data_IF_712503429300
#
_entry.id   IF_712503429300
#
_cell.length_a   1.000
_cell.length_b   1.000
_cell.length_c   1.000
_cell.angle_alpha   90.00
_cell.angle_beta   90.00
_cell.angle_gamma   90.00
#
_symmetry.space_group_name_H-M   'P 1'
#
loop_
_entity.id
_entity.type
_entity.pdbx_description
1 polymer ?
#
# COMPACT_ATOMS: atom_id res chain seq x y z
N UNK A 1 -8.19 -17.47 20.96
CA UNK A 1 -7.20 -16.21 20.44
C UNK A 1 -5.98 -16.02 20.14
N UNK A 2 -5.01 -17.07 20.10
CA UNK A 2 -3.69 -17.64 19.70
C UNK A 2 -3.58 -17.09 18.55
N UNK A 3 -3.81 -17.67 17.27
CA UNK A 3 -4.12 -17.15 16.24
C UNK A 3 -4.28 -15.72 15.87
N UNK A 4 -5.03 -15.23 16.92
CA UNK A 4 -5.33 -13.58 16.36
C UNK A 4 -4.13 -12.92 16.75
N UNK A 5 -3.62 -13.66 17.86
CA UNK A 5 -2.21 -12.42 18.34
C UNK A 5 -1.09 -12.79 17.57
N UNK A 6 -0.82 -14.27 17.07
CA UNK A 6 0.26 -14.03 15.64
C UNK A 6 0.16 -13.30 14.95
N UNK A 7 -0.93 -13.38 14.27
CA UNK A 7 -1.12 -13.10 13.07
C UNK A 7 -0.99 -11.23 13.32
N UNK A 8 -1.48 -10.23 14.27
CA UNK A 8 -1.57 -8.89 14.73
C UNK A 8 -0.11 -9.15 15.16
N UNK A 9 0.74 -9.59 15.75
CA UNK A 9 2.03 -9.32 15.40
C UNK A 9 3.19 -9.89 14.69
N UNK A 10 2.29 -10.50 13.68
CA UNK A 10 3.22 -10.39 11.90
C UNK A 10 2.86 -9.37 11.46
N UNK A 11 1.58 -8.21 11.62
CA UNK A 11 1.82 -7.57 10.65
C UNK A 11 2.05 -6.36 11.17
N UNK A 12 1.90 -5.95 12.39
CA UNK A 12 3.40 -4.86 13.07
C UNK A 12 4.75 -5.38 12.54
N UNK A 13 4.74 -6.37 12.55
CA UNK A 13 6.10 -6.46 12.58
C UNK A 13 6.80 -6.44 11.13
N UNK A 14 5.80 -6.63 9.87
CA UNK A 14 5.92 -6.43 8.92
C UNK A 14 5.71 -4.93 8.46
N UNK A 15 4.31 -4.14 8.81
CA UNK A 15 4.71 -2.73 8.51
C UNK A 15 4.21 -1.82 9.72
N UNK A 16 5.31 -2.11 10.58
CA UNK A 16 5.58 -1.34 11.95
C UNK A 16 4.70 -1.56 12.84
N UNK A 17 3.42 -0.82 12.87
CA UNK A 17 2.26 -0.68 13.69
C UNK A 17 1.06 -1.56 12.65
N UNK A 18 -0.08 -1.82 13.31
CA UNK A 18 -1.21 -2.00 12.70
C UNK A 18 -1.98 -0.87 12.13
N UNK A 19 -1.68 0.73 12.67
CA UNK A 19 -2.34 2.35 11.88
C UNK A 19 -1.35 2.18 10.52
N UNK A 20 -0.12 1.96 10.65
CA UNK A 20 0.34 1.68 9.20
C UNK A 20 -0.68 1.08 8.15
N UNK A 21 -0.80 -0.28 8.53
CA UNK A 21 -1.60 -1.16 7.66
C UNK A 21 -2.63 -0.92 7.21
N UNK A 22 -3.34 0.12 8.21
CA UNK A 22 -5.17 -0.11 8.03
C UNK A 22 -4.99 1.89 7.15
N UNK A 23 -3.22 2.49 7.17
CA UNK A 23 -3.88 3.50 6.48
C UNK A 23 -2.92 3.79 5.55
N UNK A 24 -3.02 2.22 5.05
CA UNK A 24 -2.47 1.68 3.53
C UNK A 24 -2.66 2.77 2.09
N UNK A 25 -3.67 3.02 2.22
CA UNK A 25 -4.82 4.29 0.63
C UNK A 25 -4.06 5.53 0.98
N UNK A 26 -3.14 5.85 1.81
CA UNK A 26 -2.35 7.10 1.79
C UNK A 26 -0.99 6.74 1.06
N UNK A 27 -0.36 5.37 0.12
CA UNK A 27 0.26 5.30 -0.11
C UNK A 27 0.05 4.23 -1.55
N UNK A 28 -0.84 3.12 -1.47
CA UNK A 28 -1.63 2.94 -2.68
C UNK A 28 -2.72 3.63 -3.17
N UNK A 29 -2.43 3.35 -5.32
CA UNK A 29 -3.35 3.90 -5.86
C UNK A 29 -2.35 5.50 -6.19
N UNK A 30 -2.92 6.40 -6.02
CA UNK A 30 -2.51 7.53 -7.09
C UNK A 30 -1.78 8.63 -6.05
N UNK A 31 -1.25 9.01 -5.66
CA UNK A 31 -0.96 10.39 -5.34
C UNK A 31 0.07 11.64 -5.63
N UNK A 32 -0.53 12.40 -5.63
CA UNK A 32 0.19 13.99 -5.86
C UNK A 32 0.66 14.23 -4.63
N UNK A 33 1.94 14.57 -5.38
CA UNK A 33 3.50 15.06 -4.32
C UNK A 33 3.20 16.59 -4.52
N UNK A 34 3.49 16.68 -3.01
CA UNK A 34 4.07 18.44 -2.73
C UNK A 34 4.47 18.70 -3.90
N UNK A 35 5.48 18.85 -4.65
CA UNK A 35 6.45 18.66 -5.50
C UNK A 35 5.99 18.95 -7.43
N UNK A 36 4.46 18.36 -7.23
CA UNK A 36 3.68 18.44 -8.62
C UNK A 36 3.86 16.98 -9.11
N UNK A 37 4.78 16.25 -8.61
CA UNK A 37 5.00 15.21 -8.95
C UNK A 37 3.46 14.14 -8.75
N UNK A 38 3.86 13.07 -9.87
CA UNK A 38 2.68 11.77 -9.22
C UNK A 38 3.09 10.45 -8.63
N UNK A 39 3.06 9.60 -7.61
CA UNK A 39 3.78 8.18 -7.47
C UNK A 39 1.93 7.43 -7.68
N UNK A 40 2.09 6.27 -8.51
CA UNK A 40 1.11 5.36 -8.29
C UNK A 40 2.05 4.22 -7.67
N UNK A 41 1.43 3.24 -6.80
CA UNK A 41 1.45 2.47 -6.25
C UNK A 41 0.61 1.41 -6.04
N UNK A 42 0.63 -0.09 -6.96
CA UNK A 42 -0.52 -0.80 -7.20
C UNK A 42 0.08 -2.45 -6.81
N UNK A 43 -0.90 -2.90 -6.47
CA UNK A 43 -0.09 -4.61 -5.99
C UNK A 43 -0.65 -5.77 -6.83
N UNK A 44 0.31 -5.63 -8.19
CA UNK A 44 -0.54 -6.41 -9.53
C UNK A 44 1.09 -7.41 -9.56
N UNK A 45 0.84 -8.87 -8.60
CA UNK A 45 2.10 -9.87 -8.62
C UNK A 45 2.54 -10.31 -10.02
N UNK A 46 0.88 -10.80 -10.39
CA UNK A 46 1.13 -11.67 -11.90
C UNK A 46 0.65 -10.73 -13.38
N UNK A 47 1.36 -9.52 -13.18
CA UNK A 47 1.34 -8.27 -14.17
C UNK A 47 2.35 -8.66 -14.92
N UNK A 48 3.09 -8.72 -16.04
CA UNK A 48 3.87 -8.86 -17.11
C UNK A 48 4.14 -7.31 -17.19
N UNK A 49 3.30 -6.21 -17.29
CA UNK A 49 3.80 -5.03 -16.90
C UNK A 49 2.34 -4.11 -16.76
N UNK A 50 2.51 -2.85 -15.95
CA UNK A 50 1.23 -2.17 -15.20
C UNK A 50 2.07 -0.07 -16.00
N UNK A 51 0.49 -0.01 -16.82
CA UNK A 51 0.33 1.31 -17.37
C UNK A 51 -0.39 1.79 -16.51
N UNK A 52 -0.46 3.60 -16.73
CA UNK A 52 -1.47 4.57 -15.97
C UNK A 52 -1.76 5.28 -17.48
N UNK A 53 -2.74 5.21 -17.80
CA UNK A 53 -3.72 5.74 -18.75
C UNK A 53 -5.07 6.73 -18.50
N UNK A 54 -5.20 7.98 -19.00
CA UNK A 54 -6.60 8.42 -18.83
C UNK A 54 -6.21 10.06 -19.57
N UNK A 55 -7.11 10.91 -19.03
CA UNK A 55 -7.73 12.29 -20.30
C UNK A 55 -6.27 13.33 -19.49
N UNK A 56 -5.31 13.27 -18.78
CA UNK A 56 -4.60 13.83 -18.26
C UNK A 56 -3.29 14.32 -18.61
#
# INVERSE_FOLDING_TARGET
YKRFAERLAQLEEAEGTFDCFTLSYRSFGIQRRPDGGLVLREWAPGAEAVFLTGDF
#
